data_IF_444096735989
#
_entry.id   IF_444096735989
#
_cell.length_a   1.000
_cell.length_b   1.000
_cell.length_c   1.000
_cell.angle_alpha   90.00
_cell.angle_beta   90.00
_cell.angle_gamma   90.00
#
_symmetry.space_group_name_H-M   'P 1'
#
loop_
_entity.id
_entity.type
_entity.pdbx_description
1 polymer ?
#
# COMPACT_ATOMS: atom_id res chain seq x y z
N UNK A 1 -30.40 9.50 2.25
CA UNK A 1 -29.04 9.24 2.17
C UNK A 1 -28.41 8.26 2.64
N UNK A 2 -27.66 7.23 2.02
CA UNK A 2 -26.68 6.45 3.00
C UNK A 2 -25.81 7.27 2.98
N UNK A 3 -25.17 8.00 4.32
CA UNK A 3 -23.88 8.41 3.87
C UNK A 3 -22.80 7.40 4.36
N UNK A 4 -22.24 7.12 3.14
CA UNK A 4 -21.06 6.62 3.31
C UNK A 4 -20.34 6.98 3.48
N UNK A 5 -20.41 5.85 5.17
CA UNK A 5 -18.78 6.12 6.09
C UNK A 5 -17.62 6.72 5.41
N UNK A 6 -17.55 7.96 5.16
CA UNK A 6 -16.14 8.65 4.79
C UNK A 6 -15.37 8.98 5.95
N UNK A 7 -13.86 8.24 5.99
CA UNK A 7 -13.06 8.30 6.82
C UNK A 7 -11.50 9.30 6.16
N UNK A 8 -11.16 10.50 6.61
CA UNK A 8 -10.15 10.70 6.56
C UNK A 8 -8.80 10.12 6.89
N UNK A 9 -7.76 10.06 6.37
CA UNK A 9 -6.31 9.44 6.32
C UNK A 9 -5.61 10.11 5.94
N UNK A 10 -4.44 10.00 6.86
CA UNK A 10 -2.78 10.26 6.22
C UNK A 10 -2.52 9.01 5.39
N UNK A 11 -1.40 9.18 4.71
CA UNK A 11 -0.83 8.41 3.64
C UNK A 11 -0.32 7.37 4.34
N UNK A 12 0.34 7.92 5.43
CA UNK A 12 0.96 6.91 6.34
C UNK A 12 -0.14 5.71 6.88
N UNK A 13 -1.38 6.31 7.08
CA UNK A 13 -2.39 5.35 8.05
C UNK A 13 -2.47 4.42 6.60
N UNK A 14 -2.86 5.00 5.56
CA UNK A 14 -2.87 4.38 4.48
C UNK A 14 -1.23 3.23 4.05
N UNK A 15 -0.76 3.32 4.43
CA UNK A 15 0.86 2.64 4.01
C UNK A 15 0.61 1.38 5.52
N UNK A 16 0.54 1.78 6.41
CA UNK A 16 0.17 0.67 7.65
C UNK A 16 -0.90 -0.19 7.66
N UNK A 17 -1.79 -0.37 6.47
CA UNK A 17 -2.93 -1.05 6.29
C UNK A 17 -2.82 -1.43 5.27
N UNK A 18 -1.75 -1.38 4.71
CA UNK A 18 -1.27 -2.44 3.68
C UNK A 18 -1.26 -3.84 4.05
N UNK A 19 -1.35 -4.78 3.13
CA UNK A 19 -1.67 -6.05 3.67
C UNK A 19 -0.27 -6.23 3.44
N UNK A 20 0.71 -6.37 3.76
CA UNK A 20 2.39 -7.05 3.61
C UNK A 20 2.22 -8.34 3.22
N UNK A 21 1.23 -9.40 3.56
CA UNK A 21 1.20 -10.49 3.16
C UNK A 21 1.36 -11.19 1.53
N UNK A 22 0.70 -9.77 1.21
CA UNK A 22 0.83 -9.95 -0.59
C UNK A 22 1.60 -8.50 -1.11
N UNK A 23 1.93 -7.63 -0.59
CA UNK A 23 2.24 -6.33 -1.07
C UNK A 23 4.11 -6.07 -0.39
N UNK A 24 4.90 -5.70 -1.14
CA UNK A 24 6.15 -5.09 -0.72
C UNK A 24 5.96 -4.07 -1.08
N UNK A 25 5.99 -3.12 -0.22
CA UNK A 25 6.56 -2.02 0.38
C UNK A 25 8.03 -1.13 -0.24
N UNK A 26 8.52 -0.59 -1.07
CA UNK A 26 9.72 0.21 -1.39
C UNK A 26 9.40 1.56 -1.49
N UNK A 27 10.35 2.28 0.09
CA UNK A 27 10.31 3.65 -0.23
C UNK A 27 11.58 4.36 -0.65
N UNK A 28 11.14 5.13 -1.42
CA UNK A 28 12.69 6.04 -2.07
C UNK A 28 12.42 7.72 -1.20
N UNK A 29 11.85 8.07 -1.01
CA UNK A 29 11.51 9.59 -0.72
C UNK A 29 10.12 9.46 0.14
N UNK A 30 10.13 11.03 0.63
CA UNK A 30 9.26 11.43 1.68
C UNK A 30 7.59 10.76 0.38
N UNK A 31 7.70 11.26 -0.47
CA UNK A 31 5.84 11.14 -1.27
C UNK A 31 6.44 9.83 -2.30
N UNK A 32 7.51 9.07 -2.36
CA UNK A 32 7.40 8.51 -3.42
C UNK A 32 7.47 6.46 -2.69
N UNK A 33 6.42 5.48 -3.05
CA UNK A 33 6.38 4.42 -2.73
C UNK A 33 6.78 3.60 -4.15
N UNK A 34 7.18 2.25 -3.42
CA UNK A 34 6.69 1.15 -5.11
C UNK A 34 6.08 0.37 -4.69
N UNK A 35 4.47 -0.10 -4.41
CA UNK A 35 4.13 -1.39 -4.47
C UNK A 35 4.15 -2.82 -5.55
N UNK A 36 4.79 -3.45 -4.49
CA UNK A 36 5.26 -4.71 -5.51
C UNK A 36 4.21 -5.84 -5.14
N UNK A 37 3.31 -6.55 -6.27
CA UNK A 37 3.19 -7.61 -5.24
C UNK A 37 4.17 -8.93 -4.94
N UNK A 38 4.04 -9.43 -4.21
CA UNK A 38 4.65 -10.22 -3.88
C UNK A 38 4.67 -11.44 -4.96
N UNK A 39 3.54 -11.81 -5.20
CA UNK A 39 3.86 -12.86 -6.45
C UNK A 39 4.85 -12.49 -7.41
N UNK A 40 5.68 -11.20 -7.61
CA UNK A 40 6.34 -10.82 -8.56
C UNK A 40 7.39 -10.55 -7.81
N UNK A 41 7.55 -10.82 -6.66
CA UNK A 41 8.67 -10.96 -5.81
C UNK A 41 9.41 -12.33 -5.74
N UNK A 42 10.71 -12.73 -6.66
CA UNK A 42 11.16 -13.70 -6.89
C UNK A 42 10.98 -14.16 -8.45
N UNK A 43 12.20 -13.90 -8.95
CA UNK A 43 12.04 -13.60 -10.54
C UNK A 43 12.12 -15.09 -11.18
N UNK A 44 11.10 -15.62 -11.22
CA UNK A 44 10.93 -16.31 -12.55
C UNK A 44 9.52 -15.68 -14.15
N UNK A 45 10.61 -15.09 -15.38
CA UNK A 45 9.31 -14.47 -16.21
C UNK A 45 8.15 -15.01 -16.35
#
# INVERSE_FOLDING_TARGET
MKIHATRHYTFKELLNRIDLEYWRVVEHDEMNYTFIPIKYWGGNP
#
